data_IF_703587599842
#
_entry.id   IF_703587599842
#
_cell.length_a   1.000
_cell.length_b   1.000
_cell.length_c   1.000
_cell.angle_alpha   90.00
_cell.angle_beta   90.00
_cell.angle_gamma   90.00
#
_symmetry.space_group_name_H-M   'P 1'
#
loop_
_entity.id
_entity.type
_entity.pdbx_description
1 polymer ?
#
# COMPACT_ATOMS: atom_id res chain seq x y z
N UNK A 1 26.56 -19.44 24.97
CA UNK A 1 26.10 -19.83 24.07
C UNK A 1 25.86 -20.63 23.06
N UNK A 2 25.30 -21.33 22.60
CA UNK A 2 25.12 -21.93 20.90
C UNK A 2 25.00 -20.72 20.10
N UNK A 3 25.23 -20.64 18.92
CA UNK A 3 24.78 -19.23 17.89
C UNK A 3 24.00 -20.01 17.44
N UNK A 4 22.39 -19.32 17.86
CA UNK A 4 21.15 -19.21 17.08
C UNK A 4 21.69 -19.65 15.08
N UNK A 5 20.06 -20.64 14.54
CA UNK A 5 20.17 -20.97 12.99
C UNK A 5 20.59 -19.39 12.81
N UNK A 6 19.40 -18.55 13.44
CA UNK A 6 19.33 -17.14 12.69
C UNK A 6 20.64 -16.20 12.60
N UNK A 7 21.38 -16.51 13.92
CA UNK A 7 22.12 -15.55 14.02
C UNK A 7 23.47 -16.56 13.51
N UNK A 8 23.63 -17.78 13.02
CA UNK A 8 24.48 -18.46 11.86
C UNK A 8 23.83 -17.94 10.31
N UNK A 9 22.26 -17.45 10.28
CA UNK A 9 21.97 -16.47 8.93
C UNK A 9 23.06 -15.61 8.81
N UNK A 10 22.95 -14.70 9.72
CA UNK A 10 23.11 -13.12 9.75
C UNK A 10 24.91 -13.50 10.31
N UNK A 11 25.49 -14.27 10.28
CA UNK A 11 26.95 -14.66 9.85
C UNK A 11 26.90 -15.41 8.48
N UNK A 12 26.12 -16.23 7.82
CA UNK A 12 26.35 -16.87 6.82
C UNK A 12 26.15 -16.17 5.30
N UNK A 13 25.53 -14.85 5.36
CA UNK A 13 25.03 -14.50 4.26
C UNK A 13 24.46 -14.75 3.21
N UNK A 14 23.53 -15.91 3.80
CA UNK A 14 22.09 -16.34 3.16
C UNK A 14 20.47 -15.54 3.72
N UNK A 15 20.08 -15.16 2.41
CA UNK A 15 18.89 -14.36 2.74
C UNK A 15 17.85 -15.19 3.00
N UNK A 16 16.57 -14.91 4.10
CA UNK A 16 16.02 -15.72 4.09
C UNK A 16 14.30 -15.84 3.46
N UNK A 17 13.33 -16.94 3.45
CA UNK A 17 12.59 -16.89 2.39
C UNK A 17 11.87 -15.46 2.62
N UNK A 18 11.41 -14.81 3.84
CA UNK A 18 10.41 -13.86 3.77
C UNK A 18 11.18 -12.27 3.04
N UNK A 19 12.09 -12.13 3.17
CA UNK A 19 13.34 -11.52 2.97
C UNK A 19 13.07 -11.52 0.92
N UNK A 20 13.38 -12.54 0.46
CA UNK A 20 13.02 -12.47 -0.86
C UNK A 20 11.67 -12.59 -1.61
N UNK A 21 11.06 -13.16 -0.74
CA UNK A 21 9.64 -13.45 -1.07
C UNK A 21 8.72 -11.67 -1.20
N UNK A 22 9.63 -10.90 -0.30
CA UNK A 22 8.96 -9.08 -0.11
C UNK A 22 9.72 -8.64 -1.46
N UNK A 23 10.92 -8.78 -1.88
CA UNK A 23 11.57 -8.10 -3.03
C UNK A 23 11.27 -8.48 -4.07
N UNK A 24 10.86 -10.02 -4.20
CA UNK A 24 10.37 -10.92 -5.24
C UNK A 24 8.64 -9.96 -5.81
N UNK A 25 7.89 -9.99 -4.39
CA UNK A 25 6.96 -9.24 -4.49
C UNK A 25 6.92 -7.84 -5.56
N UNK A 26 7.86 -6.83 -5.10
CA UNK A 26 7.98 -5.74 -6.51
C UNK A 26 8.37 -6.05 -7.62
N UNK A 27 8.70 -7.13 -8.43
CA UNK A 27 8.83 -7.11 -9.38
C UNK A 27 7.46 -7.15 -10.28
N UNK A 28 6.69 -6.92 -9.83
CA UNK A 28 5.21 -6.72 -10.46
C UNK A 28 4.92 -5.87 -10.86
N UNK A 29 5.44 -4.71 -9.98
CA UNK A 29 5.75 -3.58 -10.59
C UNK A 29 6.54 -2.71 -10.54
N UNK A 30 6.90 -2.53 -11.73
CA UNK A 30 8.08 -1.86 -12.26
C UNK A 30 7.96 -0.31 -12.32
N UNK A 31 8.03 0.83 -11.83
CA UNK A 31 7.67 2.01 -11.90
C UNK A 31 8.65 2.88 -12.22
N UNK A 32 8.86 3.54 -13.41
CA UNK A 32 9.56 4.30 -14.59
C UNK A 32 9.89 5.77 -13.07
N UNK A 33 10.86 6.17 -12.63
CA UNK A 33 10.85 7.54 -11.93
C UNK A 33 12.17 8.54 -12.47
N UNK A 34 11.63 9.69 -12.20
CA UNK A 34 13.14 10.84 -12.87
C UNK A 34 13.79 10.60 -10.98
N UNK A 35 13.21 11.22 -9.70
CA UNK A 35 13.86 11.16 -9.00
C UNK A 35 13.88 9.95 -7.93
N UNK A 36 13.78 9.73 -6.48
CA UNK A 36 13.43 9.02 -5.26
C UNK A 36 12.33 9.79 -4.95
N UNK A 37 12.15 10.33 -4.62
CA UNK A 37 10.41 11.13 -4.29
C UNK A 37 9.67 11.14 -4.94
N UNK A 38 9.73 10.58 -6.30
CA UNK A 38 8.61 10.20 -7.02
C UNK A 38 7.70 9.54 -6.07
N UNK A 39 7.95 8.03 -5.70
CA UNK A 39 7.32 7.19 -4.71
C UNK A 39 7.55 7.41 -2.96
N UNK A 40 6.96 7.24 -2.42
CA UNK A 40 6.92 7.48 -1.23
C UNK A 40 6.35 6.46 -0.10
N UNK A 41 7.08 6.13 0.99
CA UNK A 41 7.17 5.15 1.99
C UNK A 41 6.32 3.91 1.43
N UNK A 42 5.15 3.34 1.88
CA UNK A 42 4.70 2.53 1.52
C UNK A 42 4.44 2.11 0.08
N UNK A 43 4.57 2.72 -0.73
CA UNK A 43 4.49 2.74 -2.62
C UNK A 43 6.24 1.71 -2.57
N UNK A 44 7.37 2.27 -1.68
CA UNK A 44 8.75 1.33 -1.73
C UNK A 44 8.35 -0.17 -1.38
N UNK A 45 7.18 -0.40 -0.56
CA UNK A 45 7.02 -1.92 -0.36
C UNK A 45 6.28 -2.85 -1.91
N UNK A 46 5.85 -2.04 -2.50
CA UNK A 46 4.77 -2.65 -3.58
C UNK A 46 5.89 -2.24 -4.79
N UNK A 47 6.58 -1.47 -5.60
CA UNK A 47 7.26 -1.36 -6.31
C UNK A 47 8.32 -1.30 -6.30
N UNK A 48 9.22 -1.92 -7.35
CA UNK A 48 10.37 -1.73 -7.57
C UNK A 48 11.03 -0.34 -9.02
N UNK A 49 12.22 0.37 -8.52
CA UNK A 49 12.78 1.70 -9.19
C UNK A 49 14.18 1.80 -9.21
N UNK A 50 14.17 2.34 -10.06
CA UNK A 50 15.80 3.13 -9.76
C UNK A 50 15.57 4.37 -10.86
N UNK A 51 15.97 5.45 -10.21
CA UNK A 51 15.45 6.80 -10.14
C UNK A 51 16.68 7.55 -11.37
N UNK A 52 15.85 7.64 -12.48
CA UNK A 52 16.76 8.08 -13.69
C UNK A 52 16.80 7.02 -14.64
N UNK A 53 15.91 5.73 -14.40
CA UNK A 53 15.80 4.43 -14.74
C UNK A 53 14.76 4.26 -15.55
N UNK A 54 13.94 4.99 -16.82
CA UNK A 54 12.66 5.02 -17.16
C UNK A 54 12.63 4.04 -18.20
N UNK A 55 13.27 3.26 -18.66
CA UNK A 55 13.26 2.18 -19.99
C UNK A 55 12.69 1.39 -19.41
N UNK A 56 11.53 0.24 -19.51
CA UNK A 56 11.13 -0.96 -18.99
C UNK A 56 12.09 -2.34 -18.88
N UNK A 57 12.75 -2.09 -20.40
CA UNK A 57 13.41 -3.50 -19.97
C UNK A 57 15.10 -2.82 -19.16
N UNK A 58 15.50 -1.78 -19.31
CA UNK A 58 16.25 -1.47 -18.20
C UNK A 58 16.48 -1.58 -16.78
N UNK A 59 15.01 -1.02 -16.31
CA UNK A 59 14.33 -1.27 -15.11
C UNK A 59 14.46 -2.63 -14.63
N UNK A 60 13.23 -3.86 -15.63
CA UNK A 60 13.86 -4.96 -15.57
C UNK A 60 15.04 -5.79 -15.12
N UNK A 61 16.16 -5.24 -15.99
CA UNK A 61 17.54 -5.95 -15.79
C UNK A 61 17.99 -5.88 -14.49
N UNK A 62 17.79 -4.28 -13.88
CA UNK A 62 17.73 -3.87 -12.76
C UNK A 62 17.54 -4.46 -11.54
N UNK A 63 16.36 -4.53 -12.10
CA UNK A 63 15.75 -5.59 -11.13
C UNK A 63 15.84 -7.03 -10.87
N UNK A 64 16.12 -7.84 -11.83
CA UNK A 64 16.95 -9.28 -12.12
C UNK A 64 18.18 -8.57 -10.83
N UNK A 65 18.97 -7.90 -11.21
CA UNK A 65 20.71 -7.88 -10.98
C UNK A 65 20.32 -7.73 -9.20
N UNK A 66 19.29 -6.86 -8.51
CA UNK A 66 18.73 -6.56 -7.27
C UNK A 66 18.10 -8.22 -6.63
N UNK A 67 17.78 -8.66 -7.37
CA UNK A 67 17.11 -10.00 -7.00
C UNK A 67 18.32 -11.01 -6.90
N UNK A 68 19.08 -10.92 -8.06
CA UNK A 68 20.25 -12.01 -7.60
C UNK A 68 20.60 -11.58 -6.51
N UNK A 69 21.14 -10.41 -6.33
CA UNK A 69 22.07 -9.73 -4.95
C UNK A 69 21.23 -10.34 -3.49
N UNK A 70 19.80 -10.41 -3.88
CA UNK A 70 19.41 -10.65 -2.51
C UNK A 70 18.82 -12.20 -2.70
N UNK A 71 18.26 -12.83 -3.35
CA UNK A 71 18.06 -14.25 -3.05
C UNK A 71 19.63 -15.01 -3.51
N UNK A 72 20.81 -14.92 -4.26
CA UNK A 72 21.77 -15.42 -4.44
C UNK A 72 23.29 -14.85 -3.29
N UNK A 73 22.66 -14.40 -2.82
CA UNK A 73 23.76 -14.06 -1.85
C UNK A 73 24.88 -13.03 -2.57
N UNK A 74 25.05 -12.61 -3.43
CA UNK A 74 25.95 -12.12 -4.03
C UNK A 74 26.34 -10.43 -3.44
N UNK A 75 27.74 -10.46 -3.42
CA UNK A 75 28.52 -9.47 -3.21
C UNK A 75 28.28 -7.78 -4.00
N UNK A 76 28.38 -6.64 -2.95
CA UNK A 76 28.55 -5.74 -3.49
C UNK A 76 29.19 -4.90 -5.09
N UNK A 77 30.69 -6.25 -5.05
CA UNK A 77 31.46 -6.00 -6.54
C UNK A 77 30.91 -6.98 -7.77
N UNK A 78 30.20 -7.98 -7.49
CA UNK A 78 29.65 -8.53 -7.85
C UNK A 78 27.82 -8.21 -8.25
N UNK A 79 27.62 -7.62 -8.11
CA UNK A 79 26.16 -6.40 -8.57
C UNK A 79 27.33 -5.33 -8.83
N UNK A 80 28.44 -4.68 -8.76
CA UNK A 80 28.35 -3.50 -9.50
C UNK A 80 29.36 -4.33 -10.73
N UNK A 81 29.62 -5.38 -11.18
CA UNK A 81 29.99 -6.23 -12.63
C UNK A 81 29.19 -6.27 -13.18
N UNK A 82 27.97 -6.61 -12.62
CA UNK A 82 26.46 -6.91 -13.30
C UNK A 82 26.10 -5.72 -13.49
N UNK A 83 25.41 -4.49 -12.75
CA UNK A 83 25.16 -3.46 -12.94
C UNK A 83 25.57 -2.59 -14.01
N UNK A 84 27.61 -2.50 -14.80
CA UNK A 84 28.06 -2.00 -15.29
C UNK A 84 27.96 -2.76 -16.72
N UNK A 85 27.65 -3.88 -16.51
CA UNK A 85 26.81 -4.83 -17.85
C UNK A 85 25.39 -4.66 -18.44
N UNK A 86 24.41 -4.22 -17.75
CA UNK A 86 23.41 -3.94 -17.73
C UNK A 86 23.21 -2.06 -18.59
N UNK A 87 24.34 -1.15 -17.29
CA UNK A 87 24.20 -0.26 -18.13
C UNK A 87 25.08 0.01 -19.15
N UNK A 88 25.86 -0.82 -19.53
CA UNK A 88 26.55 -0.82 -21.07
C UNK A 88 25.55 -1.66 -22.27
N UNK A 89 24.97 -2.43 -21.85
CA UNK A 89 24.32 -3.53 -22.90
C UNK A 89 22.92 -1.99 -23.82
N UNK A 90 21.71 -1.70 -22.37
CA UNK A 90 21.10 -0.78 -22.54
C UNK A 90 21.26 0.68 -22.89
N UNK A 91 22.97 1.08 -23.26
CA UNK A 91 23.19 2.17 -23.44
C UNK A 91 22.50 3.30 -22.37
N UNK A 92 22.73 2.94 -21.28
CA UNK A 92 22.35 4.33 -20.18
C UNK A 92 23.26 4.67 -19.61
N UNK A 93 23.24 6.53 -20.25
CA UNK A 93 23.95 7.36 -19.93
C UNK A 93 23.55 8.70 -19.11
N UNK A 94 24.26 9.54 -18.48
CA UNK A 94 24.17 10.38 -18.10
C UNK A 94 22.90 10.24 -16.99
N UNK A 95 23.13 9.21 -15.72
CA UNK A 95 22.68 9.00 -15.11
C UNK A 95 23.38 9.57 -13.71
N UNK A 96 22.92 10.05 -12.51
CA UNK A 96 23.66 10.60 -11.77
C UNK A 96 24.96 9.63 -11.06
N UNK A 97 25.45 10.54 -10.97
CA UNK A 97 26.87 9.80 -10.58
C UNK A 97 27.74 9.14 -11.90
N UNK A 98 27.40 9.09 -13.34
CA UNK A 98 27.83 8.33 -14.34
C UNK A 98 29.26 8.71 -14.27
N UNK A 99 29.82 10.31 -14.08
CA UNK A 99 30.45 11.08 -14.48
C UNK A 99 32.25 10.88 -13.89
N UNK A 100 32.45 9.48 -12.54
CA UNK A 100 33.22 9.41 -12.33
C UNK A 100 33.53 8.32 -11.56
N UNK A 101 34.41 7.80 -11.11
CA UNK A 101 34.56 6.03 -10.84
C UNK A 101 33.88 6.48 -9.43
N UNK A 102 33.85 7.65 -8.52
CA UNK A 102 33.50 7.95 -7.13
C UNK A 102 32.20 7.69 -7.01
N UNK A 103 31.65 8.33 -8.26
CA UNK A 103 29.44 8.53 -8.27
C UNK A 103 29.39 6.78 -9.10
N UNK A 104 29.78 6.47 -9.96
CA UNK A 104 29.84 5.25 -10.24
C UNK A 104 29.64 4.07 -8.81
N UNK A 105 30.77 4.17 -8.18
CA UNK A 105 30.86 3.64 -6.82
C UNK A 105 29.96 3.82 -6.01
N UNK A 106 29.21 4.53 -5.72
CA UNK A 106 28.51 5.48 -4.93
C UNK A 106 26.90 4.64 -5.04
N UNK A 107 27.03 4.77 -6.41
CA UNK A 107 25.23 4.77 -7.22
C UNK A 107 24.94 3.34 -6.75
N UNK A 108 25.83 2.34 -7.26
CA UNK A 108 25.82 1.22 -7.15
C UNK A 108 25.98 0.90 -5.23
N UNK A 109 26.58 1.26 -4.94
CA UNK A 109 26.25 1.39 -3.49
C UNK A 109 24.80 1.51 -2.59
N UNK A 110 24.50 2.41 -3.11
CA UNK A 110 23.12 3.07 -2.33
C UNK A 110 21.59 2.21 -2.95
N UNK A 111 21.97 1.44 -3.83
CA UNK A 111 20.73 0.92 -5.10
C UNK A 111 21.17 -0.74 -4.37
N UNK A 112 22.77 -1.32 -4.16
CA UNK A 112 22.76 -2.07 -3.52
C UNK A 112 22.36 -2.56 -1.45
N UNK A 113 22.17 -1.55 -1.33
CA UNK A 113 22.35 -1.76 0.32
C UNK A 113 21.18 -0.95 0.55
N UNK A 114 20.07 -0.04 -0.22
CA UNK A 114 18.75 0.61 0.23
C UNK A 114 17.87 -0.95 0.12
N UNK A 115 18.21 -1.63 -1.40
CA UNK A 115 17.25 -2.80 -1.51
C UNK A 115 17.66 -3.78 -0.26
N UNK A 116 18.87 -4.24 -0.16
CA UNK A 116 18.64 -5.17 0.79
C UNK A 116 18.58 -5.02 1.86
N UNK A 117 18.50 -3.83 2.85
CA UNK A 117 18.13 -3.10 4.41
C UNK A 117 16.70 -3.36 4.57
N UNK A 118 16.29 -2.35 3.09
CA UNK A 118 14.58 -2.79 2.73
C UNK A 118 13.86 -3.86 3.13
N UNK A 119 14.59 -4.75 2.23
CA UNK A 119 13.94 -6.34 2.25
C UNK A 119 14.35 -7.00 3.17
N UNK A 120 15.47 -7.23 4.09
CA UNK A 120 15.68 -7.51 5.41
C UNK A 120 14.54 -7.19 6.26
N UNK A 121 14.41 -5.98 6.15
CA UNK A 121 13.78 -5.26 7.47
C UNK A 121 12.24 -5.93 7.38
N UNK A 122 11.67 -5.98 6.16
CA UNK A 122 10.48 -5.81 5.71
C UNK A 122 10.24 -7.70 6.16
N UNK A 123 11.43 -8.60 5.58
CA UNK A 123 11.34 -9.78 6.20
C UNK A 123 10.98 -10.52 7.42
N UNK A 124 12.10 -9.64 8.24
CA UNK A 124 12.02 -9.40 9.56
C UNK A 124 11.11 -8.82 10.29
N UNK A 125 10.29 -7.89 9.64
CA UNK A 125 9.05 -7.28 10.11
C UNK A 125 7.81 -8.60 10.12
N UNK A 126 7.99 -9.35 9.25
CA UNK A 126 7.04 -10.78 9.53
C UNK A 126 7.14 -11.55 10.63
N UNK A 127 8.59 -12.03 11.08
CA UNK A 127 8.62 -12.74 12.28
C UNK A 127 8.16 -11.99 13.24
N UNK A 128 8.74 -11.32 13.05
CA UNK A 128 8.99 -10.05 14.65
C UNK A 128 7.23 -10.48 15.43
N UNK A 129 6.24 -10.23 14.25
CA UNK A 129 4.82 -9.92 14.47
C UNK A 129 4.49 -11.18 15.55
N UNK A 130 5.51 -12.28 15.97
CA UNK A 130 5.15 -13.26 16.56
C UNK A 130 5.14 -12.63 17.95
N UNK A 131 6.00 -11.96 18.11
CA UNK A 131 6.77 -11.28 19.42
C UNK A 131 6.19 -10.18 20.29
N UNK A 132 5.56 -9.92 21.79
CA UNK A 132 4.64 -9.04 21.89
C UNK A 132 5.95 -8.30 22.22
N UNK A 133 6.31 -8.21 22.14
CA UNK A 133 7.47 -7.37 22.67
C UNK A 133 9.03 -7.21 21.81
N UNK A 134 9.52 -5.56 21.18
CA UNK A 134 10.23 -5.60 20.51
C UNK A 134 11.44 -4.53 20.99
N UNK A 135 12.61 -4.74 20.65
CA UNK A 135 13.83 -4.17 21.12
C UNK A 135 14.31 -3.66 19.95
N UNK A 136 14.53 -2.30 20.09
CA UNK A 136 15.53 -1.33 19.07
C UNK A 136 17.13 -1.85 18.88
N UNK A 137 17.50 -1.95 18.28
CA UNK A 137 19.15 -2.45 18.14
C UNK A 137 19.65 -1.33 17.19
N UNK A 138 20.98 -0.73 17.68
CA UNK A 138 22.11 -0.39 16.55
C UNK A 138 22.72 -1.30 16.31
N UNK A 139 22.90 -1.02 14.90
CA UNK A 139 23.93 -1.42 14.05
C UNK A 139 25.50 -1.02 14.41
N UNK A 140 26.64 -1.75 13.54
CA UNK A 140 27.70 -1.44 13.42
C UNK A 140 28.08 0.07 12.84
N UNK A 141 27.75 0.95 12.79
CA UNK A 141 27.63 2.19 12.06
C UNK A 141 28.82 2.80 12.79
N UNK A 142 30.00 3.57 11.98
CA UNK A 142 30.91 3.99 12.74
C UNK A 142 30.98 5.44 12.76
N UNK A 143 29.67 5.98 12.29
CA UNK A 143 28.96 7.53 12.42
C UNK A 143 27.80 7.27 12.64
N UNK A 144 27.39 6.97 13.93
CA UNK A 144 25.92 6.72 13.96
C UNK A 144 24.86 8.03 14.43
N UNK A 145 23.88 8.18 13.96
CA UNK A 145 23.09 9.23 14.13
C UNK A 145 22.33 9.42 15.47
N UNK A 146 22.65 10.34 16.88
CA UNK A 146 22.34 10.20 18.27
C UNK A 146 21.52 10.13 18.29
N UNK A 147 20.19 10.04 17.68
CA UNK A 147 19.15 9.63 18.07
C UNK A 147 18.53 8.18 18.41
N UNK A 148 19.33 7.61 17.35
CA UNK A 148 19.75 6.30 17.07
C UNK A 148 20.56 5.46 17.93
N UNK A 149 21.33 5.92 18.75
CA UNK A 149 22.23 5.17 20.02
C UNK A 149 21.42 5.92 20.83
N UNK A 150 20.51 6.92 21.34
CA UNK A 150 19.72 6.91 22.30
C UNK A 150 18.32 5.80 22.42
N UNK A 151 18.10 5.26 20.80
CA UNK A 151 16.96 4.51 20.77
C UNK A 151 17.78 3.05 20.90
N UNK A 152 18.94 2.96 21.38
CA UNK A 152 19.40 1.08 21.57
C UNK A 152 19.72 1.05 22.75
N UNK A 153 18.33 -0.55 22.46
CA UNK A 153 17.99 -1.32 23.88
C UNK A 153 16.59 -0.41 24.38
N UNK A 154 15.86 0.41 23.76
CA UNK A 154 14.60 0.76 23.49
C UNK A 154 13.40 -0.43 23.65
N UNK A 155 12.92 -0.77 24.57
CA UNK A 155 12.45 -1.90 24.45
C UNK A 155 10.85 -1.44 24.45
N UNK A 156 9.70 -1.76 23.84
CA UNK A 156 7.70 -1.69 23.66
C UNK A 156 7.28 -2.58 23.39
N UNK A 157 6.34 -2.72 23.41
CA UNK A 157 5.16 -3.49 23.14
C UNK A 157 5.51 -3.55 21.05
N UNK A 158 4.79 -4.38 20.83
CA UNK A 158 4.85 -4.21 19.54
C UNK A 158 3.81 -3.36 18.23
N UNK A 159 3.04 -3.44 19.06
CA UNK A 159 1.83 -2.56 18.55
C UNK A 159 1.98 -0.99 18.78
N UNK A 160 3.32 -0.86 19.73
CA UNK A 160 3.57 0.85 19.89
C UNK A 160 3.42 2.05 19.10
N UNK A 161 3.10 3.05 19.08
CA UNK A 161 3.10 3.77 18.07
C UNK A 161 4.40 4.31 17.07
N UNK A 162 5.37 4.29 18.07
CA UNK A 162 7.36 4.43 17.70
C UNK A 162 7.42 3.42 16.48
N UNK A 163 6.63 2.20 16.54
CA UNK A 163 6.91 1.53 15.12
C UNK A 163 6.96 1.75 14.43
N UNK A 164 5.72 2.26 13.93
CA UNK A 164 4.86 2.51 12.36
C UNK A 164 5.74 3.80 11.74
N UNK A 165 6.67 4.98 12.14
CA UNK A 165 7.66 5.23 11.73
C UNK A 165 9.28 5.46 12.49
N UNK A 166 9.52 4.64 13.11
CA UNK A 166 11.12 4.29 13.55
C UNK A 166 11.40 2.91 13.61
N UNK A 167 10.64 2.02 13.03
CA UNK A 167 10.98 0.53 12.79
C UNK A 167 12.21 0.68 11.75
N UNK A 168 13.19 0.35 11.82
CA UNK A 168 14.82 0.26 10.82
C UNK A 168 14.20 -0.37 9.67
N UNK A 169 15.49 0.20 8.90
CA UNK A 169 16.22 1.70 8.58
C UNK A 169 14.99 2.67 8.50
N UNK A 170 15.28 3.90 9.29
CA UNK A 170 14.84 5.12 9.36
C UNK A 170 15.60 6.11 8.69
N UNK A 171 16.68 5.65 7.91
CA UNK A 171 17.75 6.79 7.08
C UNK A 171 18.60 6.02 5.95
N UNK A 172 19.29 6.58 4.96
CA UNK A 172 20.15 6.57 4.18
C UNK A 172 20.87 5.82 4.95
N UNK A 173 21.86 4.68 4.57
CA UNK A 173 22.78 3.72 5.26
C UNK A 173 22.67 3.31 6.48
N UNK A 174 21.41 3.15 7.24
CA UNK A 174 21.07 2.98 8.37
C UNK A 174 21.28 1.42 9.31
N UNK A 175 22.08 0.95 9.81
CA UNK A 175 21.76 -0.68 10.35
C UNK A 175 21.56 -0.88 11.27
N UNK A 176 20.75 0.21 11.87
CA UNK A 176 19.82 -0.59 13.09
C UNK A 176 19.09 -1.59 12.75
N UNK A 177 18.76 -2.42 13.65
CA UNK A 177 17.18 -3.29 13.51
C UNK A 177 16.71 -3.85 14.68
N UNK A 178 15.70 -4.52 14.95
CA UNK A 178 14.54 -4.57 15.87
C UNK A 178 14.43 -6.46 16.11
N UNK A 179 14.76 -6.86 17.13
CA UNK A 179 14.62 -7.87 17.66
C UNK A 179 12.95 -8.45 18.44
N UNK A 180 12.87 -9.32 18.53
CA UNK A 180 11.34 -9.77 19.42
C UNK A 180 12.06 -10.48 20.80
N UNK A 181 11.10 -10.37 21.31
CA UNK A 181 10.66 -10.98 22.66
C UNK A 181 9.87 -11.60 23.12
N UNK A 182 9.69 -12.43 23.88
CA UNK A 182 8.23 -13.23 24.25
C UNK A 182 8.03 -12.77 25.90
N UNK A 183 9.08 -12.15 26.64
CA UNK A 183 8.94 -11.63 27.80
C UNK A 183 9.94 -10.32 27.87
N UNK A 184 10.19 -9.72 29.04
CA UNK A 184 11.07 -8.76 28.87
C UNK A 184 12.78 -9.29 29.80
N UNK A 185 12.66 -10.73 30.60
CA UNK A 185 14.07 -11.41 30.47
C UNK A 185 14.49 -11.39 29.21
N UNK A 186 13.37 -11.88 28.33
CA UNK A 186 14.10 -12.37 27.11
C UNK A 186 14.39 -10.90 26.13
N UNK A 187 13.78 -9.70 26.26
CA UNK A 187 14.14 -8.53 25.71
C UNK A 187 15.57 -8.04 26.65
N UNK A 188 16.10 -8.46 27.85
CA UNK A 188 17.46 -8.07 28.49
C UNK A 188 18.25 -8.80 27.53
N UNK A 189 18.25 -10.41 27.84
CA UNK A 189 18.94 -10.80 26.88
C UNK A 189 19.16 -10.63 26.05
N UNK A 190 18.39 -10.09 24.84
CA UNK A 190 18.59 -9.65 23.69
C UNK A 190 18.95 -7.75 23.23
N UNK A 191 19.39 -7.32 24.64
CA UNK A 191 20.09 -6.01 24.78
C UNK A 191 19.13 -4.74 24.65
N UNK A 192 18.04 -5.69 25.09
CA UNK A 192 17.13 -4.10 26.08
C UNK A 192 17.65 -4.06 27.39
N UNK A 193 17.39 -1.97 27.53
CA UNK A 193 18.08 -1.74 29.04
C UNK A 193 16.95 -1.86 29.88
N UNK A 194 17.06 -2.35 31.09
CA UNK A 194 15.94 -2.24 32.07
C UNK A 194 15.64 -1.12 32.53
N UNK A 195 14.47 -1.06 32.65
CA UNK A 195 13.18 0.66 32.67
C UNK A 195 13.19 1.17 31.42
N UNK A 196 14.05 0.95 30.10
CA UNK A 196 13.70 1.68 28.99
C UNK A 196 12.71 1.38 27.92
N UNK A 197 11.60 1.55 28.78
CA UNK A 197 10.10 1.24 27.86
C UNK A 197 9.40 2.03 27.74
N UNK A 198 10.01 3.11 27.54
CA UNK A 198 9.61 4.91 27.02
C UNK A 198 10.37 5.54 25.89
N UNK A 199 9.99 5.99 24.29
CA UNK A 199 10.61 6.72 23.99
C UNK A 199 11.33 8.20 24.54
N UNK A 200 12.32 8.25 23.91
CA UNK A 200 12.56 9.37 24.38
C UNK A 200 11.46 11.03 24.61
N UNK A 201 11.69 11.74 25.43
CA UNK A 201 10.54 13.05 24.92
C UNK A 201 10.54 13.90 23.46
N UNK A 202 9.69 13.97 22.79
CA UNK A 202 9.14 14.38 21.66
C UNK A 202 9.88 13.37 20.46
N UNK A 203 9.90 12.59 20.60
CA UNK A 203 10.18 11.55 19.56
C UNK A 203 9.48 11.77 18.42
N UNK A 204 7.87 12.01 18.77
CA UNK A 204 7.04 12.03 17.91
C UNK A 204 6.55 13.45 16.94
N UNK A 205 7.85 14.48 17.71
CA UNK A 205 7.63 15.87 17.14
C UNK A 205 8.01 16.52 16.05
N UNK A 206 7.57 16.73 15.01
CA UNK A 206 7.91 17.20 13.77
C UNK A 206 8.52 18.49 13.90
N UNK A 207 9.73 18.45 12.61
CA UNK A 207 10.40 19.65 12.42
C UNK A 207 9.19 20.50 12.05
N UNK A 208 9.94 21.94 11.55
CA UNK A 208 8.89 22.70 10.85
C UNK A 208 8.78 22.97 8.95
N UNK A 209 9.73 21.24 8.99
CA UNK A 209 9.35 20.71 7.39
C UNK A 209 9.28 19.09 7.41
N UNK A 210 8.39 18.86 8.63
CA UNK A 210 7.69 18.16 8.54
C UNK A 210 8.29 16.81 9.08
N UNK A 211 9.72 16.39 9.44
CA UNK A 211 10.61 15.66 9.61
C UNK A 211 10.36 15.25 11.44
N UNK A 212 10.54 13.94 11.69
CA UNK A 212 10.62 13.04 12.75
C UNK A 212 12.21 13.25 13.53
N UNK A 213 12.36 13.73 14.55
CA UNK A 213 13.86 13.38 15.11
C UNK A 213 14.49 11.89 15.15
N UNK A 214 15.43 11.84 14.39
CA UNK A 214 16.36 10.69 13.70
C UNK A 214 15.84 9.56 12.55
N UNK A 215 14.80 10.86 11.96
CA UNK A 215 13.88 9.57 10.56
C UNK A 215 14.78 10.72 9.73
N UNK A 216 14.94 10.19 8.55
CA UNK A 216 15.50 10.73 7.34
C UNK A 216 14.18 10.80 6.56
N UNK A 217 13.91 12.10 5.69
CA UNK A 217 12.77 12.48 5.04
C UNK A 217 12.55 10.72 4.12
N UNK A 218 11.07 10.36 4.18
CA UNK A 218 10.55 9.57 3.17
C UNK A 218 10.79 7.76 4.11
N UNK A 219 11.41 8.28 5.89
CA UNK A 219 11.92 6.83 5.98
C UNK A 219 11.16 6.76 7.31
N UNK A 220 10.19 7.58 7.39
CA UNK A 220 8.80 7.50 8.25
C UNK A 220 7.66 6.70 7.65
N UNK A 221 8.19 5.14 7.98
CA UNK A 221 7.22 3.98 7.67
C UNK A 221 8.60 2.90 8.06
N UNK A 222 7.42 1.49 8.36
CA UNK A 222 8.25 0.38 8.60
C UNK A 222 8.07 -0.30 7.17
N UNK A 223 9.09 -0.42 6.33
CA UNK A 223 8.89 -1.37 5.44
C UNK A 223 8.54 -2.71 5.74
N UNK A 224 7.99 -3.15 4.64
CA UNK A 224 7.13 -4.40 4.76
C UNK A 224 5.30 -3.93 5.39
N UNK A 225 5.74 -3.09 5.98
CA UNK A 225 4.27 -3.12 7.32
C UNK A 225 2.64 -2.83 6.19
N UNK A 226 3.06 -2.47 4.80
CA UNK A 226 1.91 -1.96 3.88
C UNK A 226 1.38 -3.62 2.95
N UNK A 227 2.92 -4.53 3.23
CA UNK A 227 2.63 -5.92 2.20
C UNK A 227 2.71 -7.20 2.75
N UNK A 228 2.65 -6.94 3.94
CA UNK A 228 3.16 -8.29 5.58
C UNK A 228 1.64 -8.46 5.60
N UNK A 229 1.39 -9.66 4.97
CA UNK A 229 0.58 -10.71 5.23
C UNK A 229 0.51 -10.82 7.06
N UNK A 230 -0.85 -11.08 7.55
CA UNK A 230 -0.55 -11.16 9.36
C UNK A 230 -0.36 -12.60 9.18
N UNK A 231 -0.47 -13.16 8.81
CA UNK A 231 -0.41 -14.94 9.70
C UNK A 231 -0.39 -16.10 8.50
N UNK A 232 1.06 -15.36 7.98
CA UNK A 232 1.89 -16.51 7.21
C UNK A 232 2.65 -17.45 7.89
N UNK A 233 2.99 -18.02 8.74
CA UNK A 233 3.84 -19.04 10.12
C UNK A 233 3.17 -20.10 10.69
N UNK A 234 1.52 -20.11 10.88
CA UNK A 234 0.91 -21.36 10.93
C UNK A 234 1.29 -22.23 10.39
N UNK A 235 1.00 -22.47 9.26
CA UNK A 235 0.89 -23.72 8.32
C UNK A 235 2.09 -23.05 6.67
N UNK A 236 3.04 -23.92 6.37
CA UNK A 236 4.03 -23.77 5.71
C UNK A 236 3.06 -23.56 4.44
N UNK A 237 3.26 -22.37 3.42
CA UNK A 237 3.04 -22.03 1.75
C UNK A 237 2.06 -21.00 1.59
N UNK A 238 2.47 -20.37 1.47
CA UNK A 238 2.00 -19.42 0.29
C UNK A 238 0.69 -18.56 0.28
N UNK A 239 0.12 -18.79 0.87
CA UNK A 239 -1.97 -18.30 0.92
C UNK A 239 -2.11 -16.59 0.70
N UNK A 240 -1.46 -16.10 1.36
CA UNK A 240 -1.56 -14.34 2.01
C UNK A 240 -0.80 -13.99 0.65
N UNK A 241 0.51 -14.29 0.21
CA UNK A 241 0.95 -13.53 -0.46
C UNK A 241 0.54 -13.43 -1.84
N UNK A 242 0.11 -15.32 -2.06
CA UNK A 242 -0.06 -15.28 -3.19
C UNK A 242 -2.43 -14.90 -3.47
N UNK A 243 -2.65 -14.34 -2.84
CA UNK A 243 -3.68 -13.73 -2.41
C UNK A 243 -4.06 -12.49 -2.90
N UNK A 244 -2.90 -11.50 -2.08
CA UNK A 244 -2.62 -10.15 -2.76
C UNK A 244 -1.99 -10.18 -4.36
N UNK A 245 -0.91 -10.83 -4.54
CA UNK A 245 -0.77 -10.96 -6.24
C UNK A 245 -2.01 -11.75 -7.01
N UNK A 246 -2.62 -12.49 -6.64
CA UNK A 246 -4.01 -12.53 -7.21
C UNK A 246 -4.78 -11.87 -7.70
N UNK A 247 -4.94 -10.81 -6.21
CA UNK A 247 -5.87 -9.53 -6.56
C UNK A 247 -5.05 -8.74 -7.41
N UNK A 248 -3.47 -8.96 -7.45
CA UNK A 248 -2.62 -7.66 -8.70
C UNK A 248 -3.50 -8.49 -10.36
N UNK A 249 -3.08 -9.69 -9.97
CA UNK A 249 -3.36 -10.21 -11.34
C UNK A 249 -4.67 -10.43 -12.28
N UNK A 250 -5.64 -10.36 -11.31
CA UNK A 250 -7.18 -9.63 -11.29
C UNK A 250 -7.24 -8.65 -12.00
N UNK A 251 -6.89 -7.21 -10.80
CA UNK A 251 -6.39 -5.96 -11.37
C UNK A 251 -5.99 -5.19 -12.91
N UNK A 252 -4.91 -6.39 -12.86
CA UNK A 252 -4.18 -5.97 -13.85
C UNK A 252 -4.92 -6.37 -15.52
N UNK A 253 -6.27 -7.45 -15.70
CA UNK A 253 -6.83 -7.40 -16.69
C UNK A 253 -8.12 -6.91 -17.11
N UNK A 254 -8.57 -6.25 -15.94
CA UNK A 254 -9.71 -5.37 -16.15
C UNK A 254 -10.07 -3.69 -16.92
N UNK A 255 -8.91 -2.86 -16.97
CA UNK A 255 -8.55 -1.72 -17.24
C UNK A 255 -8.49 -2.04 -19.19
N UNK A 256 -9.63 -1.19 -19.59
CA UNK A 256 -9.78 -0.94 -20.85
C UNK A 256 -10.33 -1.99 -21.47
N UNK A 257 -11.37 -2.61 -20.56
CA UNK A 257 -12.36 -4.66 -20.61
C UNK A 257 -13.46 -3.13 -21.17
N UNK A 258 -14.38 -3.74 -22.27
CA UNK A 258 -15.56 -3.36 -22.43
C UNK A 258 -16.56 -3.06 -21.46
N UNK A 259 -17.69 -2.70 -21.01
CA UNK A 259 -17.98 -2.63 -19.66
C UNK A 259 -18.43 -3.93 -19.39
N UNK A 260 -19.42 -4.67 -20.31
CA UNK A 260 -20.06 -5.55 -20.00
C UNK A 260 -19.03 -7.06 -19.29
N UNK A 261 -17.67 -6.85 -20.67
CA UNK A 261 -17.13 -8.27 -20.23
C UNK A 261 -15.79 -7.45 -18.88
N UNK A 262 -15.89 -6.28 -18.65
CA UNK A 262 -15.28 -6.35 -17.14
C UNK A 262 -16.29 -6.61 -16.21
N UNK A 263 -17.51 -6.38 -16.21
CA UNK A 263 -18.64 -6.43 -14.95
C UNK A 263 -18.54 -8.08 -15.28
N UNK A 264 -18.62 -8.61 -16.00
CA UNK A 264 -18.92 -9.95 -15.79
C UNK A 264 -16.91 -10.79 -15.30
N UNK A 265 -16.10 -10.24 -15.87
CA UNK A 265 -14.70 -10.94 -14.79
C UNK A 265 -14.85 -10.88 -13.72
N UNK A 266 -15.46 -9.44 -13.11
CA UNK A 266 -15.75 -9.45 -11.69
C UNK A 266 -17.07 -10.25 -10.86
N UNK A 267 -17.58 -10.27 -11.55
CA UNK A 267 -18.68 -11.24 -10.92
C UNK A 267 -18.18 -12.65 -11.34
N UNK A 268 -17.23 -12.97 -11.93
CA UNK A 268 -16.62 -14.42 -11.29
C UNK A 268 -15.66 -14.63 -10.38
N UNK A 269 -15.37 -12.84 -9.65
CA UNK A 269 -14.65 -13.39 -8.62
C UNK A 269 -15.33 -13.86 -7.37
N UNK A 270 -14.64 -15.01 -6.73
CA UNK A 270 -14.84 -14.99 -5.19
C UNK A 270 -14.86 -14.31 -4.26
N UNK A 271 -15.97 -14.52 -3.44
CA UNK A 271 -15.92 -13.50 -2.37
C UNK A 271 -14.88 -12.70 -1.18
N UNK A 272 -14.27 -14.14 -1.39
CA UNK A 272 -12.61 -13.63 -0.53
C UNK A 272 -11.79 -12.62 -1.34
N UNK A 273 -11.94 -12.25 -2.85
CA UNK A 273 -11.10 -11.28 -3.59
C UNK A 273 -11.70 -10.02 -3.10
N UNK A 274 -12.94 -9.96 -2.65
CA UNK A 274 -13.56 -8.69 -2.66
C UNK A 274 -12.88 -8.32 -0.78
N UNK A 275 -12.84 -9.09 0.17
CA UNK A 275 -12.25 -9.02 1.49
C UNK A 275 -11.27 -8.32 1.23
N UNK A 276 -10.10 -8.85 0.41
CA UNK A 276 -8.32 -8.83 -0.10
C UNK A 276 -8.61 -6.84 -0.49
N UNK A 277 -9.70 -6.78 -1.56
CA UNK A 277 -9.84 -5.34 -1.99
C UNK A 277 -10.65 -4.59 -0.77
N UNK A 278 -11.29 -4.50 -0.20
CA UNK A 278 -11.68 -3.65 1.26
C UNK A 278 -10.28 -3.55 2.21
N UNK A 279 -9.90 -4.63 2.50
CA UNK A 279 -8.57 -4.53 3.44
C UNK A 279 -7.74 -3.40 2.40
N UNK A 280 -7.32 -3.51 1.52
CA UNK A 280 -6.35 -2.84 0.30
C UNK A 280 -7.31 -1.24 0.71
N UNK A 281 -8.04 -1.21 0.00
CA UNK A 281 -8.72 0.38 0.42
C UNK A 281 -8.91 0.99 1.64
N UNK A 282 -9.37 0.21 2.92
CA UNK A 282 -9.40 0.69 3.77
C UNK A 282 -7.73 1.31 4.44
N UNK A 283 -6.89 0.64 3.92
CA UNK A 283 -5.37 0.50 4.38
C UNK A 283 -4.72 2.54 3.43
N UNK A 284 -5.64 1.93 2.12
CA UNK A 284 -5.69 3.42 1.29
C UNK A 284 -6.21 4.54 2.24
N UNK A 285 -7.50 4.77 2.66
CA UNK A 285 -8.24 5.24 3.54
C UNK A 285 -7.65 5.81 4.65
N UNK A 286 -6.81 4.98 5.50
CA UNK A 286 -6.14 4.97 6.51
C UNK A 286 -5.10 6.37 6.41
N UNK A 287 -4.37 6.23 5.29
CA UNK A 287 -3.15 6.76 4.87
C UNK A 287 -3.22 8.35 4.35
N UNK A 288 -4.57 8.27 3.88
CA UNK A 288 -5.46 9.55 3.14
C UNK A 288 -5.43 10.41 4.34
N UNK A 289 -6.35 10.13 5.46
CA UNK A 289 -6.75 10.37 6.44
C UNK A 289 -5.22 10.87 7.65
N UNK A 290 -4.81 10.37 7.89
CA UNK A 290 -3.56 10.75 8.54
C UNK A 290 -2.78 11.81 7.74
N UNK A 291 -2.27 11.81 6.62
CA UNK A 291 -1.24 12.50 5.82
C UNK A 291 -1.99 13.53 5.40
N UNK A 292 -3.27 13.51 5.44
CA UNK A 292 -4.05 14.91 4.39
C UNK A 292 -4.04 15.28 3.10
N UNK A 293 -3.06 14.74 2.54
CA UNK A 293 -2.70 15.12 1.20
C UNK A 293 -2.91 14.21 -0.14
N UNK A 294 -3.88 15.11 -0.69
CA UNK A 294 -4.43 14.02 -1.68
C UNK A 294 -3.21 14.14 -2.95
N UNK A 295 -3.61 13.15 -3.64
CA UNK A 295 -2.16 13.29 -4.85
C UNK A 295 -2.60 13.30 -6.29
N UNK A 296 -4.29 13.48 -6.46
CA UNK A 296 -5.22 13.01 -7.01
C UNK A 296 -5.09 11.80 -8.08
N UNK A 297 -5.00 11.01 -6.88
CA UNK A 297 -4.88 9.05 -7.33
C UNK A 297 -6.09 8.68 -7.52
N UNK A 298 -6.62 7.73 -8.20
CA UNK A 298 -7.98 7.16 -8.32
C UNK A 298 -7.78 5.83 -8.15
N UNK A 299 -8.39 5.13 -6.83
CA UNK A 299 -8.51 3.57 -6.47
C UNK A 299 -9.35 2.84 -6.98
N UNK A 300 -9.23 1.71 -7.48
CA UNK A 300 -10.51 0.61 -7.88
C UNK A 300 -10.70 0.19 -6.65
N UNK A 301 -12.06 -0.13 -6.43
CA UNK A 301 -13.34 -0.35 -5.28
C UNK A 301 -14.33 -1.58 -6.06
N UNK A 302 -14.38 -1.94 -7.03
CA UNK A 302 -15.01 -2.76 -7.47
C UNK A 302 -15.57 -2.50 -8.78
N UNK A 303 -16.45 -3.30 -9.21
CA UNK A 303 -17.42 -3.08 -10.76
C UNK A 303 -18.73 -3.16 -10.88
N UNK A 304 -19.53 -2.57 -11.68
CA UNK A 304 -20.76 -2.68 -11.74
C UNK A 304 -21.38 -3.88 -12.13
N UNK A 305 -22.10 -4.61 -11.54
CA UNK A 305 -22.23 -5.84 -11.75
C UNK A 305 -23.04 -5.99 -13.17
N UNK A 306 -22.96 -7.31 -13.48
CA UNK A 306 -22.91 -7.52 -15.19
C UNK A 306 -24.55 -7.12 -15.71
N UNK A 307 -25.64 -7.83 -14.86
CA UNK A 307 -26.87 -7.06 -14.69
C UNK A 307 -27.28 -5.55 -15.04
N UNK A 308 -26.52 -4.54 -13.94
CA UNK A 308 -26.63 -3.46 -14.37
C UNK A 308 -26.30 -2.76 -15.12
N UNK A 309 -25.27 -3.57 -15.64
CA UNK A 309 -24.68 -2.45 -17.36
C UNK A 309 -25.87 -3.14 -18.21
N UNK A 310 -26.07 -3.98 -18.35
CA UNK A 310 -27.37 -4.56 -19.24
C UNK A 310 -28.11 -3.83 -19.04
N UNK A 311 -29.03 -3.80 -18.05
CA UNK A 311 -30.06 -3.05 -17.68
C UNK A 311 -29.87 -1.57 -17.95
N UNK A 312 -28.62 -1.00 -17.77
CA UNK A 312 -28.47 0.48 -17.88
C UNK A 312 -28.58 0.78 -19.50
N UNK A 313 -27.86 -0.25 -20.19
CA UNK A 313 -27.19 -0.13 -21.70
C UNK A 313 -29.22 -0.11 -22.06
N UNK A 314 -29.96 -1.11 -21.68
CA UNK A 314 -31.11 -0.67 -22.35
C UNK A 314 -32.30 0.04 -22.44
N UNK A 315 -31.41 0.73 -21.30
CA UNK A 315 -32.11 2.15 -20.66
C UNK A 315 -31.39 3.57 -21.53
N UNK A 316 -30.36 3.10 -22.13
CA UNK A 316 -29.80 4.12 -23.25
C UNK A 316 -28.87 4.88 -22.34
N UNK A 317 -28.44 4.27 -21.30
CA UNK A 317 -27.28 5.00 -20.45
C UNK A 317 -26.07 4.07 -21.85
N UNK A 318 -24.84 5.27 -21.62
CA UNK A 318 -23.31 5.22 -22.33
C UNK A 318 -22.41 4.78 -21.06
N UNK A 319 -22.03 3.06 -20.82
CA UNK A 319 -21.62 2.59 -19.95
C UNK A 319 -20.10 2.54 -21.17
N UNK A 320 -18.89 2.41 -20.86
CA UNK A 320 -17.81 2.31 -21.66
C UNK A 320 -16.63 1.21 -20.78
N UNK A 321 -16.87 1.23 -19.38
CA UNK A 321 -16.08 -0.09 -18.64
C UNK A 321 -17.07 0.10 -17.56
N UNK A 322 -16.81 -0.74 -16.55
CA UNK A 322 -17.28 -1.49 -15.52
C UNK A 322 -16.92 -0.99 -14.22
N UNK A 323 -15.53 -0.44 -14.64
CA UNK A 323 -14.53 -0.57 -12.98
C UNK A 323 -15.40 0.69 -12.20
N UNK A 324 -15.11 0.69 -11.07
CA UNK A 324 -16.09 1.64 -10.10
C UNK A 324 -14.27 2.05 -9.20
N UNK A 325 -13.90 3.35 -9.17
CA UNK A 325 -13.30 4.16 -8.95
C UNK A 325 -13.55 5.00 -7.66
N UNK A 326 -12.71 5.60 -6.65
CA UNK A 326 -12.81 6.11 -5.78
C UNK A 326 -11.65 7.41 -5.77
N UNK A 327 -11.55 8.50 -5.71
CA UNK A 327 -10.50 9.36 -5.84
C UNK A 327 -9.97 9.69 -4.48
N UNK A 328 -8.73 10.24 -4.23
CA UNK A 328 -8.32 10.92 -3.28
C UNK A 328 -9.02 11.55 -2.73
N UNK A 329 -9.45 12.79 -3.33
CA UNK A 329 -10.32 14.29 -2.80
C UNK A 329 -11.66 13.56 -2.46
N UNK A 330 -12.11 12.31 -3.15
CA UNK A 330 -13.58 11.92 -2.49
C UNK A 330 -13.46 11.03 -1.16
N UNK A 331 -12.36 10.41 -0.98
CA UNK A 331 -12.06 9.91 0.05
C UNK A 331 -11.55 10.93 1.24
N UNK A 332 -11.20 11.73 0.89
CA UNK A 332 -10.59 12.85 2.30
C UNK A 332 -12.37 13.90 2.17
N UNK A 333 -13.19 13.84 0.71
CA UNK A 333 -14.46 14.64 1.34
C UNK A 333 -14.92 13.92 1.73
N UNK A 334 -15.00 12.62 2.04
CA UNK A 334 -16.10 11.74 2.95
C UNK A 334 -15.83 11.43 4.20
N UNK A 335 -14.70 11.82 4.51
CA UNK A 335 -14.23 11.51 6.09
C UNK A 335 -13.54 12.33 6.77
N UNK A 336 -14.33 13.76 6.11
CA UNK A 336 -13.79 15.09 6.77
C UNK A 336 -14.53 15.64 8.26
N UNK A 337 -13.94 15.83 9.22
CA UNK A 337 -14.83 15.68 10.75
C UNK A 337 -16.11 16.85 10.56
N UNK A 338 -15.74 17.95 9.29
CA UNK A 338 -16.87 18.76 9.53
C UNK A 338 -18.01 17.73 9.13
N UNK A 339 -18.60 16.42 7.97
CA UNK A 339 -19.43 16.04 7.93
C UNK A 339 -19.96 15.59 9.03
N UNK A 340 -19.47 15.38 9.84
CA UNK A 340 -20.27 14.55 11.44
C UNK A 340 -21.19 16.25 12.19
N UNK A 341 -20.34 16.68 11.76
CA UNK A 341 -21.14 18.61 12.58
C UNK A 341 -22.21 18.60 11.55
N UNK A 342 -22.50 18.27 10.29
CA UNK A 342 -23.07 18.56 9.56
C UNK A 342 -24.50 17.27 9.58
N UNK A 343 -24.31 16.01 10.02
CA UNK A 343 -25.10 14.99 10.01
C UNK A 343 -25.08 14.22 8.92
N UNK A 344 -23.71 13.93 8.43
CA UNK A 344 -23.42 13.81 6.78
C UNK A 344 -22.66 12.75 6.69
N UNK A 345 -22.26 12.37 8.04
CA UNK A 345 -20.93 11.51 8.08
C UNK A 345 -21.45 10.22 7.30
N UNK A 346 -20.69 9.46 6.78
CA UNK A 346 -20.70 8.03 6.28
C UNK A 346 -19.79 7.37 7.53
N UNK A 347 -20.61 6.02 8.17
CA UNK A 347 -19.71 5.96 9.11
C UNK A 347 -18.30 5.21 8.71
N UNK A 348 -17.19 5.36 9.40
CA UNK A 348 -15.99 5.51 8.65
C UNK A 348 -15.25 4.05 8.60
N UNK A 349 -15.69 3.17 9.89
CA UNK A 349 -15.67 1.66 9.61
C UNK A 349 -16.68 0.67 8.64
N UNK A 350 -17.51 1.27 7.59
CA UNK A 350 -18.49 1.13 6.67
C UNK A 350 -18.28 1.90 5.36
N UNK A 351 -17.13 2.72 5.52
CA UNK A 351 -16.51 3.87 4.03
C UNK A 351 -15.07 2.41 4.35
N UNK A 352 -14.25 1.95 5.03
CA UNK A 352 -13.29 1.38 5.12
C UNK A 352 -13.43 0.07 4.50
N UNK A 353 -14.80 -0.34 4.33
CA UNK A 353 -15.29 -1.67 3.96
C UNK A 353 -15.97 -1.74 2.59
N UNK A 354 -15.99 -0.42 1.74
CA UNK A 354 -17.10 -0.17 1.14
C UNK A 354 -16.71 -1.19 -0.60
N UNK A 355 -15.86 -1.69 -0.92
CA UNK A 355 -15.69 -2.46 -1.96
C UNK A 355 -16.42 -4.20 -1.45
N UNK A 356 -16.86 -4.12 0.00
CA UNK A 356 -17.57 -5.53 0.12
C UNK A 356 -18.98 -5.35 0.17
N UNK A 357 -19.61 -3.49 0.45
CA UNK A 357 -21.09 -3.43 0.00
C UNK A 357 -21.19 -2.88 -1.33
N UNK A 358 -20.17 -2.43 -2.19
CA UNK A 358 -20.79 -1.98 -2.95
C UNK A 358 -21.70 -2.77 -4.01
N UNK A 359 -21.47 -4.00 -4.08
CA UNK A 359 -21.99 -5.32 -4.83
C UNK A 359 -23.36 -6.03 -4.42
N UNK A 360 -23.93 -5.68 -2.96
CA UNK A 360 -25.25 -5.22 -2.34
C UNK A 360 -25.39 -4.48 -2.05
N UNK A 361 -26.23 -3.41 -2.96
CA UNK A 361 -26.95 -2.51 -2.30
C UNK A 361 -28.60 -2.77 -2.26
N UNK A 362 -29.53 -2.59 -1.62
CA UNK A 362 -30.62 -2.78 -1.72
C UNK A 362 -31.68 -2.63 -2.91
N UNK A 363 -31.08 -1.45 -3.43
CA UNK A 363 -32.13 -0.97 -4.32
C UNK A 363 -30.63 -0.08 -5.14
N UNK A 364 -30.45 -0.27 -7.11
CA UNK A 364 -29.88 0.18 -7.77
C UNK A 364 -31.09 0.96 -8.72
N UNK A 365 -30.84 2.20 -8.67
CA UNK A 365 -31.36 3.75 -9.92
C UNK A 365 -30.61 3.71 -10.58
N UNK A 366 -31.13 4.33 -11.99
CA UNK A 366 -29.95 4.90 -13.05
C UNK A 366 -31.11 6.19 -13.42
N UNK A 367 -30.25 7.29 -13.26
CA UNK A 367 -30.52 8.39 -13.78
C UNK A 367 -30.36 8.20 -15.57
N UNK A 368 -30.31 8.65 -16.55
CA UNK A 368 -29.79 9.35 -18.24
C UNK A 368 -29.42 10.26 -18.02
N UNK A 369 -30.67 11.58 -17.77
CA UNK A 369 -30.23 13.09 -18.16
C UNK A 369 -31.28 13.98 -16.73
N UNK A 370 -30.20 15.10 -16.45
CA UNK A 370 -29.41 15.83 -17.76
C UNK A 370 -28.02 15.18 -17.47
N UNK A 371 -27.48 14.62 -16.33
CA UNK A 371 -26.49 13.53 -15.92
C UNK A 371 -26.28 12.08 -15.52
N UNK A 372 -25.84 11.66 -16.28
CA UNK A 372 -25.77 9.87 -16.13
C UNK A 372 -25.35 9.85 -14.88
N UNK A 373 -26.35 9.06 -14.00
CA UNK A 373 -25.75 8.75 -12.46
C UNK A 373 -26.09 7.30 -11.96
N UNK A 374 -25.81 6.89 -11.57
CA UNK A 374 -25.88 5.15 -10.91
C UNK A 374 -26.17 5.31 -8.98
N UNK A 375 -27.39 5.33 -8.97
CA UNK A 375 -27.35 5.31 -7.12
C UNK A 375 -27.39 3.94 -6.67
N UNK A 376 -26.97 3.88 -5.76
CA UNK A 376 -26.54 2.28 -4.85
C UNK A 376 -27.25 2.90 -3.82
N UNK A 377 -28.36 2.02 -3.12
CA UNK A 377 -28.79 2.38 -1.75
C UNK A 377 -28.52 1.49 -0.78
N UNK A 378 -28.17 1.69 0.39
CA UNK A 378 -27.87 0.68 1.72
C UNK A 378 -28.94 1.34 2.68
N UNK A 379 -29.09 0.25 3.58
CA UNK A 379 -29.88 0.79 4.95
C UNK A 379 -28.75 0.63 6.12
N UNK A 380 -28.56 1.48 6.79
CA UNK A 380 -27.28 1.34 8.11
C UNK A 380 -28.32 1.55 8.98
N UNK A 381 -29.18 0.77 9.02
CA UNK A 381 -29.79 0.70 10.33
C UNK A 381 -31.04 1.70 11.58
N UNK A 382 -30.18 3.23 11.40
CA UNK A 382 -31.18 4.33 11.44
C UNK A 382 -31.02 5.67 10.60
N UNK A 383 -30.10 5.53 9.07
CA UNK A 383 -30.00 6.41 8.55
C UNK A 383 -29.64 5.75 7.14
N UNK A 384 -30.22 6.19 6.12
CA UNK A 384 -29.85 5.69 4.99
C UNK A 384 -28.36 6.57 3.71
N UNK A 385 -27.60 5.48 4.08
CA UNK A 385 -26.88 5.90 2.91
C UNK A 385 -26.29 5.70 1.65
N UNK A 386 -26.23 7.16 1.17
CA UNK A 386 -26.57 7.08 -0.28
C UNK A 386 -25.49 7.15 -0.98
N UNK A 387 -24.61 5.97 -1.67
CA UNK A 387 -23.62 6.31 -2.60
C UNK A 387 -23.94 6.37 -4.41
N UNK A 388 -23.29 7.77 -4.80
CA UNK A 388 -23.96 8.14 -6.24
C UNK A 388 -22.38 7.45 -6.89
N UNK A 389 -22.69 6.98 -8.04
CA UNK A 389 -21.69 6.06 -8.78
C UNK A 389 -22.24 7.24 -9.92
N UNK A 390 -21.13 8.17 -10.39
CA UNK A 390 -21.48 8.95 -11.42
C UNK A 390 -20.24 7.89 -12.84
N UNK A 391 -21.36 7.54 -13.51
CA UNK A 391 -21.07 6.58 -14.91
C UNK A 391 -20.87 7.14 -16.31
N UNK A 392 -19.33 7.10 -16.69
CA UNK A 392 -18.86 7.34 -17.44
C UNK A 392 -18.34 9.07 -17.31
N UNK A 393 -17.86 9.54 -16.26
CA UNK A 393 -17.62 10.65 -15.36
C UNK A 393 -16.78 12.12 -16.27
N UNK A 394 -17.24 12.68 -17.15
CA UNK A 394 -16.70 13.25 -18.14
C UNK A 394 -15.85 13.11 -19.56
N UNK A 395 -17.24 11.80 -19.58
CA UNK A 395 -16.58 11.47 -20.92
C UNK A 395 -15.22 10.61 -21.40
N UNK A 396 -14.33 10.23 -20.34
CA UNK A 396 -13.35 9.47 -19.91
C UNK A 396 -13.02 8.64 -19.82
N UNK A 397 -14.71 7.57 -19.58
CA UNK A 397 -14.53 5.98 -19.78
C UNK A 397 -14.03 5.77 -18.03
N UNK A 398 -14.34 6.69 -17.22
CA UNK A 398 -13.95 6.29 -16.00
C UNK A 398 -15.81 6.28 -15.02
N UNK A 399 -15.97 5.15 -14.00
CA UNK A 399 -16.75 5.20 -13.27
C UNK A 399 -16.43 5.70 -12.01
N UNK A 400 -17.07 6.94 -11.11
CA UNK A 400 -16.38 7.78 -10.13
C UNK A 400 -17.37 7.65 -8.99
N UNK A 401 -17.06 6.50 -7.53
CA UNK A 401 -17.78 6.74 -6.43
C UNK A 401 -17.84 7.61 -5.62
N UNK A 402 -18.76 8.05 -5.44
CA UNK A 402 -18.48 9.49 -4.28
C UNK A 402 -19.95 9.05 -3.09
N UNK A 403 -19.99 9.68 -1.77
CA UNK A 403 -20.66 9.52 -1.21
C UNK A 403 -21.80 10.80 -1.74
N UNK A 404 -23.01 10.69 -1.33
CA UNK A 404 -23.66 11.68 -1.48
C UNK A 404 -23.22 13.20 -0.73
N UNK A 405 -23.54 14.30 -1.43
CA UNK A 405 -23.47 15.35 -0.18
C UNK A 405 -24.64 15.78 0.84
N UNK A 406 -25.72 15.14 0.71
CA UNK A 406 -26.82 14.90 1.46
C UNK A 406 -27.73 13.94 0.94
N UNK A 407 -27.87 13.43 2.68
CA UNK A 407 -28.71 12.55 3.08
C UNK A 407 -30.38 12.80 1.66
N UNK A 408 -30.75 11.80 1.25
CA UNK A 408 -31.99 11.77 0.19
C UNK A 408 -32.95 11.02 0.92
N UNK A 409 -33.55 11.52 1.48
CA UNK A 409 -35.30 10.95 1.54
C UNK A 409 -35.88 9.70 0.70
N UNK A 410 -36.30 8.93 0.95
CA UNK A 410 -36.60 7.53 0.10
C UNK A 410 -37.77 7.88 -0.08
N UNK A 411 -38.89 8.92 0.12
CA UNK A 411 -40.36 9.33 -0.80
C UNK A 411 -39.78 9.69 -1.18
N UNK A 412 -38.64 10.89 -1.41
CA UNK A 412 -38.34 11.47 -2.98
C UNK A 412 -37.75 10.59 -4.15
N UNK A 413 -37.18 9.31 -3.57
CA UNK A 413 -36.46 8.79 -4.84
C UNK A 413 -37.85 8.20 -5.29
N UNK A 414 -38.39 7.50 -4.08
CA UNK A 414 -39.96 7.11 -4.63
C UNK A 414 -40.68 7.50 -6.38
N UNK A 415 -41.19 9.32 -5.38
CA UNK A 415 -41.57 9.81 -6.50
C UNK A 415 -40.81 10.24 -7.62
N UNK A 416 -39.71 10.18 -7.47
CA UNK A 416 -38.71 10.48 -9.11
C UNK A 416 -38.98 9.23 -9.92
N UNK A 417 -38.86 7.99 -9.28
CA UNK A 417 -39.33 7.00 -9.93
C UNK A 417 -40.70 6.74 -10.43
N UNK A 418 -41.79 7.50 -9.81
CA UNK A 418 -43.30 7.05 -10.51
C UNK A 418 -43.15 8.44 -11.52
N UNK A 419 -42.69 9.62 -11.52
CA UNK A 419 -42.36 10.57 -12.48
C UNK A 419 -41.02 10.35 -13.88
N UNK A 420 -40.69 9.06 -13.55
CA UNK A 420 -39.56 7.99 -15.23
C UNK A 420 -38.41 9.21 -14.89
N UNK A 421 -37.82 9.73 -13.77
CA UNK A 421 -36.63 10.53 -13.66
C UNK A 421 -35.71 9.56 -13.50
N UNK A 422 -35.91 9.09 -12.54
CA UNK A 422 -35.61 7.58 -12.48
C UNK A 422 -35.67 5.99 -12.57
N UNK A 423 -35.02 5.09 -12.95
CA UNK A 423 -35.08 3.99 -13.84
C UNK A 423 -34.71 2.59 -12.50
N UNK A 424 -35.57 1.89 -12.06
CA UNK A 424 -35.19 0.82 -11.60
C UNK A 424 -34.49 0.11 -11.98
N UNK A 425 -33.23 -0.67 -11.78
CA UNK A 425 -32.39 -1.16 -12.34
C UNK A 425 -32.30 -3.41 -11.56
N UNK A 426 -32.58 -3.00 -10.09
CA UNK A 426 -32.20 -4.07 -9.11
C UNK A 426 -33.18 -3.41 -7.72
N UNK A 427 -33.58 -4.18 -6.86
CA UNK A 427 -34.22 -3.85 -5.78
C UNK A 427 -35.50 -2.95 -5.84
N UNK A 428 -36.24 -2.58 -5.00
CA UNK A 428 -37.15 -1.41 -4.94
C UNK A 428 -36.59 -0.63 -3.85
N UNK A 429 -37.13 0.86 -3.71
CA UNK A 429 -37.04 2.06 -2.89
C UNK A 429 -38.29 2.15 -1.60
#
# INVERSE_FOLDING_TARGET
MPITPEELAFALGRPFPEQVAFFRGKLGDLVPTATWRDLWKGAHDRAFMVAGAARADLLADLAAAVDAAIAGGETLDQFRARFGQIVQRHGWQGWTGSDSAAGRAWRTRIIYTTNQATSYAAGRLAQLRAFPLWVYRHGASRDPRPQHLAWDGLVLPADHPFWRTHYPPSAWNCSCYVVGARDMDAALRRGGKAGYTAPPKGWDTRDSRGRLPGVDEGWDYMPGATVLCKEAHATGGDRQCADMRMLDALLRKLPGQQALIGAQMVDAWPPYIFDLLAARFGQIADDLIADRKPQGRAHFVGAMRAAWVRAGLSQGATIKTAELTVRDQDITHAMRPSKVKDGKAVDPLWYRTLPLHLRTPQAVLLRVEPKQEMLLIYDSGSDKAKIVVLVDYRGAGHNVVRTASRLIETGSLRSEVARGKLVELEGGV
#
